data_IF_237190878188
#
_entry.id   IF_237190878188
#
_cell.length_a   1.000
_cell.length_b   1.000
_cell.length_c   1.000
_cell.angle_alpha   90.00
_cell.angle_beta   90.00
_cell.angle_gamma   90.00
#
_symmetry.space_group_name_H-M   'P 1'
#
loop_
_entity.id
_entity.type
_entity.pdbx_description
1 polymer ?
#
# COMPACT_ATOMS: atom_id res chain seq x y z
N UNK A 1 21.82 -15.50 23.02
CA UNK A 1 20.61 -14.58 22.86
C UNK A 1 20.66 -13.86 21.41
N UNK A 2 19.70 -14.23 20.88
CA UNK A 2 19.85 -13.48 19.17
C UNK A 2 19.36 -12.43 18.86
N UNK A 3 20.05 -11.31 18.79
CA UNK A 3 19.52 -10.02 18.85
C UNK A 3 18.48 -9.44 18.03
N UNK A 4 17.28 -9.33 17.93
CA UNK A 4 16.09 -9.09 17.24
C UNK A 4 16.56 -8.02 16.29
N UNK A 5 16.41 -7.95 14.97
CA UNK A 5 15.84 -6.47 14.53
C UNK A 5 14.70 -6.15 15.27
N UNK A 6 14.39 -5.50 15.98
CA UNK A 6 13.20 -3.82 16.48
C UNK A 6 13.47 -2.99 15.38
N UNK A 7 12.72 -2.75 14.29
CA UNK A 7 12.73 -2.04 12.80
C UNK A 7 12.63 -0.67 14.16
N UNK A 8 13.48 0.02 14.25
CA UNK A 8 13.13 1.42 14.83
C UNK A 8 13.22 1.90 13.74
N UNK A 9 11.42 2.17 13.77
CA UNK A 9 10.90 3.47 13.99
C UNK A 9 11.62 4.56 14.63
N UNK A 10 12.43 5.33 13.77
CA UNK A 10 12.64 6.47 14.75
C UNK A 10 11.34 6.75 15.40
N UNK A 11 11.35 6.68 17.35
CA UNK A 11 11.06 7.28 18.25
C UNK A 11 11.07 8.06 17.65
N UNK A 12 10.43 9.86 17.22
CA UNK A 12 10.27 10.76 17.84
C UNK A 12 10.04 11.46 19.31
N UNK A 13 10.73 11.31 19.95
CA UNK A 13 10.57 11.46 21.19
C UNK A 13 10.10 12.87 20.96
N UNK A 14 8.86 13.47 21.16
CA UNK A 14 8.20 14.87 21.59
C UNK A 14 7.85 14.35 22.88
N UNK A 15 8.59 14.90 24.02
CA UNK A 15 8.14 14.78 25.38
C UNK A 15 7.06 15.57 25.51
N UNK A 16 6.20 14.66 26.34
CA UNK A 16 4.96 15.77 27.07
C UNK A 16 5.42 16.23 28.43
N UNK A 17 6.08 16.73 28.18
CA UNK A 17 5.45 17.62 29.88
C UNK A 17 3.99 18.23 29.84
N UNK A 18 3.27 17.88 30.34
CA UNK A 18 1.96 18.58 30.14
C UNK A 18 2.09 20.03 30.75
N UNK A 19 2.13 20.96 29.91
CA UNK A 19 1.29 22.43 30.35
C UNK A 19 1.10 22.74 28.76
N UNK A 20 -0.15 22.99 28.94
CA UNK A 20 -1.37 24.42 28.07
C UNK A 20 -0.71 23.90 26.49
N UNK A 21 -1.91 23.38 25.45
CA UNK A 21 -1.28 23.63 24.13
C UNK A 21 -1.33 25.01 23.61
N UNK A 22 -0.75 24.77 22.38
CA UNK A 22 -0.50 26.14 21.91
C UNK A 22 -0.66 25.36 19.99
N UNK A 23 -1.62 25.71 19.52
CA UNK A 23 -2.12 25.20 18.05
C UNK A 23 -0.92 25.24 16.92
N UNK A 24 -0.38 24.44 16.30
CA UNK A 24 0.23 24.67 15.19
C UNK A 24 -0.34 23.93 13.70
N UNK A 25 -1.52 24.32 12.89
CA UNK A 25 -2.39 24.40 11.92
C UNK A 25 -1.31 24.01 11.04
N UNK A 26 -1.24 22.73 10.36
CA UNK A 26 -0.91 22.68 8.80
C UNK A 26 -2.48 22.28 8.21
N UNK A 27 -2.93 23.55 7.83
CA UNK A 27 -4.07 23.98 7.59
C UNK A 27 -4.62 23.01 6.36
N UNK A 28 -4.85 21.96 5.96
CA UNK A 28 -5.64 21.40 4.57
C UNK A 28 -6.70 22.83 4.62
N UNK A 29 -7.05 23.56 3.56
CA UNK A 29 -7.87 24.38 3.39
C UNK A 29 -8.96 23.63 3.60
N UNK A 30 -10.00 24.01 4.91
CA UNK A 30 -11.08 23.65 5.16
C UNK A 30 -12.09 24.54 3.94
N UNK A 31 -13.22 23.37 3.71
CA UNK A 31 -14.15 24.02 2.66
C UNK A 31 -15.26 24.51 2.98
N UNK A 32 -15.60 25.40 3.50
CA UNK A 32 -16.89 26.02 4.06
C UNK A 32 -18.10 25.59 3.07
N UNK A 33 -18.98 24.92 3.45
CA UNK A 33 -20.55 24.47 2.52
C UNK A 33 -21.35 23.85 3.29
N UNK A 34 -21.84 24.16 2.82
CA UNK A 34 -23.95 23.88 3.27
C UNK A 34 -24.64 23.12 3.05
N UNK A 35 -25.34 21.77 3.29
CA UNK A 35 -26.31 20.90 2.74
C UNK A 35 -26.96 20.90 3.92
N UNK A 36 -28.17 20.24 3.43
CA UNK A 36 -29.28 19.93 4.77
C UNK A 36 -29.52 20.63 5.76
N UNK A 37 -29.77 22.01 5.62
CA UNK A 37 -30.24 22.95 6.20
C UNK A 37 -28.78 23.70 7.95
N UNK A 38 -27.74 22.83 6.96
CA UNK A 38 -26.30 22.68 7.79
C UNK A 38 -25.05 23.34 7.50
N UNK A 39 -24.74 24.41 7.45
CA UNK A 39 -23.42 25.20 7.52
C UNK A 39 -22.16 23.55 8.17
N UNK A 40 -21.09 23.94 7.07
CA UNK A 40 -20.41 23.10 7.52
C UNK A 40 -18.65 23.23 7.02
N UNK A 41 -17.93 23.11 7.86
CA UNK A 41 -16.43 22.92 7.04
C UNK A 41 -15.90 21.67 6.86
N UNK A 42 -15.93 21.62 5.70
CA UNK A 42 -15.53 19.92 5.14
C UNK A 42 -13.97 19.86 5.38
N UNK A 43 -13.98 19.33 6.14
CA UNK A 43 -12.31 18.60 6.37
C UNK A 43 -11.78 16.85 5.57
N UNK A 44 -13.11 16.54 4.79
CA UNK A 44 -12.67 16.05 4.16
C UNK A 44 -11.87 16.27 2.57
N UNK A 45 -10.88 15.02 2.15
CA UNK A 45 -10.24 15.67 1.16
C UNK A 45 -11.61 15.71 -0.26
N UNK A 46 -11.38 16.68 -1.04
CA UNK A 46 -12.22 17.21 -2.05
C UNK A 46 -11.77 16.38 -3.63
N UNK A 47 -12.62 15.55 -3.79
CA UNK A 47 -12.83 15.01 -5.10
C UNK A 47 -12.42 15.38 -6.44
N UNK A 48 -11.47 14.51 -6.77
CA UNK A 48 -11.63 15.05 -8.65
C UNK A 48 -11.80 13.89 -9.55
N UNK A 49 -11.87 14.39 -10.37
CA UNK A 49 -12.43 13.36 -11.48
C UNK A 49 -11.64 13.81 -13.07
N UNK A 50 -11.93 12.39 -13.58
CA UNK A 50 -11.05 11.83 -14.96
C UNK A 50 -12.18 11.21 -15.93
N UNK A 51 -12.56 11.14 -17.32
CA UNK A 51 -13.26 10.94 -18.19
C UNK A 51 -12.20 10.35 -19.23
N UNK A 52 -12.37 9.12 -19.58
CA UNK A 52 -11.32 8.60 -20.52
C UNK A 52 -10.12 8.73 -20.29
N UNK A 53 -9.65 8.70 -19.11
CA UNK A 53 -8.37 9.11 -18.85
C UNK A 53 -7.81 10.77 -18.28
N UNK A 54 -8.78 11.46 -19.26
CA UNK A 54 -8.17 12.74 -19.11
C UNK A 54 -8.98 13.57 -18.17
N UNK A 55 -8.37 14.59 -17.28
CA UNK A 55 -8.42 14.56 -16.10
C UNK A 55 -9.60 16.10 -16.63
N UNK A 56 -10.37 15.97 -15.84
CA UNK A 56 -11.45 16.85 -15.52
C UNK A 56 -11.25 18.18 -14.66
N UNK A 57 -11.44 19.77 -14.76
CA UNK A 57 -11.35 20.70 -13.89
C UNK A 57 -12.55 21.58 -13.66
N UNK A 58 -12.93 21.70 -12.52
CA UNK A 58 -13.78 22.20 -12.08
C UNK A 58 -13.88 23.45 -10.73
N UNK A 59 -14.25 24.22 -10.81
CA UNK A 59 -14.42 25.28 -9.73
C UNK A 59 -15.55 24.57 -8.39
N UNK A 60 -15.89 23.52 -9.15
CA UNK A 60 -16.60 23.10 -7.30
C UNK A 60 -16.13 21.21 -7.82
N UNK A 61 -15.57 21.39 -6.21
CA UNK A 61 -14.86 19.76 -5.81
C UNK A 61 -16.13 18.83 -5.82
N UNK A 62 -15.57 17.48 -5.71
CA UNK A 62 -16.73 16.63 -5.48
C UNK A 62 -16.49 16.40 -3.95
N UNK A 63 -17.36 16.13 -3.40
CA UNK A 63 -16.86 15.58 -1.50
C UNK A 63 -17.55 14.36 -1.52
N UNK A 64 -16.85 13.66 -0.35
CA UNK A 64 -18.21 12.60 0.23
C UNK A 64 -18.88 13.04 1.19
N UNK A 65 -20.16 12.28 1.11
CA UNK A 65 -21.04 12.23 2.35
C UNK A 65 -21.84 11.08 2.56
N UNK A 66 -21.86 10.43 3.77
CA UNK A 66 -21.97 8.97 4.58
C UNK A 66 -21.14 7.98 4.05
N UNK A 67 -19.56 8.53 3.60
CA UNK A 67 -18.83 7.78 2.77
C UNK A 67 -19.42 7.44 1.40
N UNK A 68 -20.15 8.00 0.74
CA UNK A 68 -20.82 7.69 -0.84
C UNK A 68 -19.70 9.05 -1.49
N UNK A 69 -19.40 8.93 -2.37
CA UNK A 69 -18.43 10.06 -3.14
C UNK A 69 -20.22 10.30 -4.23
N UNK A 70 -19.79 12.17 -4.21
CA UNK A 70 -20.64 12.94 -4.40
C UNK A 70 -19.93 13.31 -5.85
N UNK A 71 -20.29 13.51 -7.02
CA UNK A 71 -20.57 14.35 -8.00
C UNK A 71 -20.86 15.43 -8.19
N UNK A 72 -20.59 16.97 -8.54
CA UNK A 72 -21.15 18.18 -9.14
C UNK A 72 -21.31 17.50 -10.41
N UNK A 73 -22.86 16.68 -11.02
CA UNK A 73 -22.93 16.15 -12.28
C UNK A 73 -22.95 17.03 -13.07
N UNK A 74 -23.60 18.30 -13.30
CA UNK A 74 -23.34 18.80 -14.47
C UNK A 74 -22.33 19.53 -14.41
N UNK A 75 -21.10 19.75 -13.93
CA UNK A 75 -19.97 20.04 -14.40
C UNK A 75 -19.04 19.14 -14.94
N UNK A 76 -19.32 17.93 -14.69
CA UNK A 76 -18.66 17.24 -14.89
C UNK A 76 -18.88 16.00 -15.64
N UNK A 77 -20.36 15.52 -15.73
CA UNK A 77 -21.12 14.83 -16.74
C UNK A 77 -21.58 15.11 -17.63
N UNK A 78 -22.09 16.45 -17.81
CA UNK A 78 -22.83 17.48 -18.54
C UNK A 78 -21.76 18.22 -19.41
N UNK A 79 -21.07 19.18 -18.61
CA UNK A 79 -20.08 20.53 -19.13
C UNK A 79 -19.24 20.07 -19.48
N UNK A 80 -18.65 18.69 -19.12
CA UNK A 80 -16.70 18.45 -19.66
C UNK A 80 -16.69 17.06 -19.94
N UNK A 81 -17.16 16.25 -18.80
CA UNK A 81 -16.27 14.75 -19.24
C UNK A 81 -17.47 14.50 -20.76
N UNK A 82 -18.16 13.01 -20.17
CA UNK A 82 -19.05 12.66 -21.21
C UNK A 82 -20.12 13.38 -22.06
N UNK A 83 -20.52 14.56 -21.69
CA UNK A 83 -21.19 15.04 -22.35
C UNK A 83 -22.94 14.82 -22.25
N UNK A 84 -22.85 14.16 -20.65
CA UNK A 84 -24.29 13.62 -20.88
C UNK A 84 -25.33 14.62 -21.04
N UNK A 85 -26.59 14.64 -21.70
CA UNK A 85 -27.55 15.10 -21.75
C UNK A 85 -28.83 15.47 -20.46
N UNK A 86 -29.02 16.51 -20.02
CA UNK A 86 -29.55 16.55 -19.08
C UNK A 86 -30.73 17.80 -19.39
N UNK A 87 -31.91 17.78 -18.68
CA UNK A 87 -33.05 17.96 -18.17
C UNK A 87 -32.85 18.17 -16.96
N UNK A 88 -33.78 19.63 -15.68
CA UNK A 88 -33.56 20.07 -14.43
C UNK A 88 -34.73 20.59 -14.36
N UNK A 89 -35.61 20.22 -13.50
CA UNK A 89 -36.80 21.26 -13.31
C UNK A 89 -36.65 21.87 -11.68
N UNK A 90 -36.53 23.22 -11.28
CA UNK A 90 -35.97 24.33 -9.95
C UNK A 90 -37.46 23.49 -9.31
N UNK A 91 -38.86 24.03 -9.56
CA UNK A 91 -40.07 23.36 -9.57
C UNK A 91 -39.90 22.38 -8.60
N UNK A 92 -39.63 20.95 -9.02
CA UNK A 92 -40.08 19.57 -8.41
C UNK A 92 -38.78 18.55 -8.58
N UNK A 93 -37.61 19.57 -8.32
CA UNK A 93 -36.32 19.02 -8.12
C UNK A 93 -36.18 17.62 -9.14
N UNK A 94 -37.00 17.55 -10.32
CA UNK A 94 -36.33 16.14 -11.22
C UNK A 94 -35.16 16.60 -11.91
N UNK A 95 -34.59 15.63 -12.20
CA UNK A 95 -33.29 15.69 -12.98
C UNK A 95 -33.38 14.12 -14.06
N UNK A 96 -33.22 14.76 -14.94
CA UNK A 96 -33.23 13.14 -16.01
C UNK A 96 -31.89 13.68 -16.10
N UNK A 97 -31.32 12.79 -16.82
CA UNK A 97 -29.99 12.06 -17.09
C UNK A 97 -29.93 11.34 -18.37
N UNK A 98 -29.47 11.91 -19.82
CA UNK A 98 -29.43 10.71 -20.72
C UNK A 98 -28.23 10.88 -21.16
N UNK A 99 -27.79 9.46 -21.78
CA UNK A 99 -26.31 9.16 -22.30
C UNK A 99 -26.52 7.85 -23.04
N UNK A 100 -26.51 7.89 -24.30
CA UNK A 100 -26.50 6.84 -25.45
C UNK A 100 -28.18 6.35 -25.10
N UNK A 101 -28.50 4.97 -24.71
CA UNK A 101 -29.97 4.45 -24.87
C UNK A 101 -30.29 3.94 -22.89
N UNK A 102 -29.68 5.47 -22.15
CA UNK A 102 -29.81 5.07 -20.87
C UNK A 102 -30.58 6.76 -20.29
N UNK A 103 -31.49 6.52 -20.04
CA UNK A 103 -32.39 7.51 -18.95
C UNK A 103 -32.09 7.52 -17.88
N UNK A 104 -31.60 7.94 -16.84
CA UNK A 104 -31.52 8.22 -15.28
C UNK A 104 -32.91 9.59 -14.93
N UNK A 105 -33.73 8.95 -14.28
CA UNK A 105 -35.05 10.37 -13.32
C UNK A 105 -34.77 10.11 -12.22
N UNK A 106 -33.58 11.41 -11.72
CA UNK A 106 -33.74 11.32 -10.28
C UNK A 106 -34.51 12.48 -9.25
N UNK A 107 -34.48 12.80 -8.52
CA UNK A 107 -35.28 13.93 -7.94
C UNK A 107 -34.35 14.19 -6.69
N UNK A 108 -33.96 15.76 -6.87
CA UNK A 108 -33.16 16.38 -5.79
C UNK A 108 -33.99 15.92 -4.47
N UNK A 109 -32.97 16.10 -3.31
CA UNK A 109 -33.28 15.31 -1.86
C UNK A 109 -33.79 13.63 -1.76
N UNK A 110 -34.32 13.11 -2.80
CA UNK A 110 -34.49 11.76 -2.68
C UNK A 110 -33.89 10.47 -3.23
N UNK A 111 -34.08 9.82 -2.23
CA UNK A 111 -33.13 8.22 -2.36
C UNK A 111 -33.61 7.56 -3.57
N UNK A 112 -34.93 7.66 -4.37
CA UNK A 112 -35.83 6.93 -5.07
C UNK A 112 -35.37 7.49 -6.49
N UNK A 113 -34.89 6.77 -7.65
CA UNK A 113 -34.39 7.25 -8.77
C UNK A 113 -35.10 5.92 -9.66
N UNK A 114 -34.85 6.45 -11.21
CA UNK A 114 -35.54 5.57 -12.03
C UNK A 114 -34.53 5.11 -13.21
N UNK A 115 -33.97 4.43 -13.70
CA UNK A 115 -33.50 3.61 -14.98
C UNK A 115 -33.82 3.30 -15.81
N UNK A 116 -33.94 3.99 -17.23
CA UNK A 116 -34.59 3.49 -18.20
C UNK A 116 -36.83 3.30 -17.38
N UNK A 117 -37.02 3.44 -16.60
CA UNK A 117 -38.40 3.77 -16.10
C UNK A 117 -38.59 2.69 -14.90
N UNK A 118 -37.52 2.01 -14.91
CA UNK A 118 -37.23 1.26 -13.75
C UNK A 118 -37.15 1.55 -12.35
N UNK A 119 -37.73 1.61 -10.79
CA UNK A 119 -37.12 2.06 -10.08
C UNK A 119 -35.96 1.87 -9.21
N UNK A 120 -35.44 2.73 -8.25
CA UNK A 120 -34.09 2.13 -7.80
C UNK A 120 -34.12 2.85 -6.92
N UNK A 121 -32.70 2.80 -6.18
CA UNK A 121 -32.60 3.17 -4.71
C UNK A 121 -30.89 3.52 -4.91
N UNK A 122 -30.99 5.10 -4.32
CA UNK A 122 -29.12 5.92 -4.72
C UNK A 122 -28.92 5.19 -2.72
N UNK A 123 -27.09 5.25 -2.59
CA UNK A 123 -27.28 4.97 -1.30
C UNK A 123 -26.99 6.56 -0.18
N UNK A 124 -27.08 7.49 -1.38
CA UNK A 124 -27.19 9.15 -0.41
C UNK A 124 -28.17 9.26 -1.60
N UNK A 125 -28.90 10.36 -1.08
CA UNK A 125 -30.24 11.24 -2.09
C UNK A 125 -29.10 12.60 -2.66
N UNK A 126 -29.40 12.78 -4.22
CA UNK A 126 -28.99 13.86 -4.87
C UNK A 126 -28.94 15.20 -3.67
N UNK A 127 -28.01 15.75 -3.62
CA UNK A 127 -28.14 16.77 -2.44
C UNK A 127 -27.23 18.10 -3.10
N UNK A 128 -28.38 19.43 -2.54
CA UNK A 128 -28.09 20.99 -2.75
C UNK A 128 -26.76 21.03 -2.18
N UNK A 129 -25.60 21.32 -2.30
CA UNK A 129 -24.33 21.57 -1.78
C UNK A 129 -23.89 22.99 -2.25
N UNK A 130 -24.42 24.07 -1.23
CA UNK A 130 -23.79 25.46 -1.10
C UNK A 130 -22.27 25.44 -1.24
N UNK A 131 -21.71 26.23 -1.81
CA UNK A 131 -19.99 26.47 -1.92
C UNK A 131 -19.81 28.01 -1.33
N UNK A 132 -19.58 27.76 -0.26
CA UNK A 132 -19.62 29.27 0.04
C UNK A 132 -18.41 30.50 -0.71
N UNK A 133 -17.32 29.58 -1.02
CA UNK A 133 -16.29 30.01 -1.51
C UNK A 133 -16.59 30.33 -3.31
N UNK A 134 -18.00 30.27 -3.91
CA UNK A 134 -18.30 31.02 -4.89
C UNK A 134 -20.00 31.26 -5.01
N UNK A 135 -20.89 31.27 -4.07
CA UNK A 135 -21.99 31.67 -3.41
C UNK A 135 -22.60 30.73 -4.05
N UNK A 136 -22.38 29.94 -4.80
CA UNK A 136 -23.40 29.27 -5.81
C UNK A 136 -23.97 27.67 -4.90
N UNK A 137 -24.63 27.31 -5.39
CA UNK A 137 -25.61 26.02 -5.02
C UNK A 137 -25.68 25.02 -5.78
N UNK A 138 -24.58 23.80 -5.53
CA UNK A 138 -24.59 22.98 -7.03
C UNK A 138 -25.42 21.39 -6.28
N UNK A 139 -25.99 20.85 -7.10
CA UNK A 139 -26.29 19.79 -7.39
C UNK A 139 -25.69 18.65 -7.19
N UNK A 140 -25.36 17.40 -6.25
CA UNK A 140 -24.40 16.61 -6.18
C UNK A 140 -24.91 15.10 -6.75
N UNK A 141 -24.52 14.62 -7.40
CA UNK A 141 -25.31 12.91 -7.23
C UNK A 141 -24.20 12.13 -6.58
N UNK A 142 -24.73 10.59 -6.18
CA UNK A 142 -24.12 9.63 -5.74
C UNK A 142 -23.38 9.29 -7.32
N UNK A 143 -22.14 9.25 -6.59
CA UNK A 143 -21.17 9.14 -8.49
C UNK A 143 -21.13 7.69 -8.86
N UNK A 144 -21.13 6.81 -8.28
CA UNK A 144 -21.23 5.26 -8.35
C UNK A 144 -22.28 4.56 -9.63
N UNK A 145 -23.69 5.44 -8.47
CA UNK A 145 -25.02 5.01 -8.90
C UNK A 145 -25.01 5.93 -10.47
N UNK A 146 -24.81 7.05 -10.48
CA UNK A 146 -25.21 7.64 -11.25
C UNK A 146 -24.72 7.20 -12.52
N UNK A 147 -23.47 7.25 -12.50
CA UNK A 147 -22.58 6.78 -13.49
C UNK A 147 -22.17 5.65 -14.95
N UNK A 148 -22.78 4.56 -13.24
CA UNK A 148 -23.19 3.19 -14.28
C UNK A 148 -24.39 2.94 -14.14
N UNK A 149 -25.75 3.89 -13.67
CA UNK A 149 -26.69 3.63 -14.05
C UNK A 149 -27.19 4.41 -15.71
N UNK A 150 -25.84 5.71 -16.11
CA UNK A 150 -25.79 6.08 -17.37
C UNK A 150 -25.10 5.15 -18.39
N UNK A 151 -24.55 3.93 -17.97
CA UNK A 151 -23.81 2.84 -18.56
C UNK A 151 -22.69 3.48 -19.05
N UNK A 152 -21.60 3.37 -17.91
CA UNK A 152 -20.39 4.06 -18.19
C UNK A 152 -19.49 3.31 -16.80
N UNK A 153 -18.08 3.26 -17.02
CA UNK A 153 -17.89 2.46 -16.03
C UNK A 153 -17.25 3.51 -14.96
N UNK A 154 -17.31 3.13 -13.40
CA UNK A 154 -17.13 3.90 -12.42
C UNK A 154 -16.00 3.30 -11.39
N UNK A 155 -14.52 4.55 -11.27
CA UNK A 155 -14.20 3.36 -10.38
C UNK A 155 -13.76 4.70 -9.36
N UNK A 156 -13.58 4.40 -8.46
CA UNK A 156 -12.54 5.37 -7.37
C UNK A 156 -11.25 4.78 -6.88
N UNK A 157 -11.00 5.96 -6.62
CA UNK A 157 -8.99 5.88 -6.85
C UNK A 157 -9.23 6.82 -5.16
N UNK A 158 -9.14 5.90 -3.77
CA UNK A 158 -9.11 6.74 -2.77
C UNK A 158 -7.81 7.22 -2.40
N UNK A 159 -6.51 6.94 -3.23
CA UNK A 159 -5.10 7.60 -2.66
C UNK A 159 -5.27 8.47 -3.85
N UNK A 160 -5.96 8.62 -4.55
CA UNK A 160 -5.90 10.32 -4.94
C UNK A 160 -7.57 10.95 -5.52
N UNK A 161 -8.26 10.52 -4.24
CA UNK A 161 -9.60 10.79 -4.15
C UNK A 161 -10.47 11.03 -5.31
N UNK A 162 -10.00 10.25 -6.37
CA UNK A 162 -10.33 10.46 -8.07
C UNK A 162 -11.69 9.48 -8.08
N UNK A 163 -12.61 9.55 -8.57
CA UNK A 163 -13.16 8.84 -9.42
C UNK A 163 -12.84 8.74 -11.08
N UNK A 164 -12.85 8.01 -11.33
CA UNK A 164 -12.55 7.70 -12.72
C UNK A 164 -13.77 7.11 -14.07
N UNK A 165 -14.10 7.93 -14.94
CA UNK A 165 -15.21 7.83 -15.67
C UNK A 165 -14.60 6.94 -16.86
N UNK A 166 -15.85 6.47 -17.98
CA UNK A 166 -15.31 5.93 -19.33
C UNK A 166 -16.59 5.46 -20.14
N UNK A 167 -16.34 4.90 -20.89
CA UNK A 167 -17.91 4.80 -21.61
C UNK A 167 -17.65 2.77 -21.42
N UNK A 168 -18.94 2.13 -21.59
CA UNK A 168 -18.62 0.78 -21.39
C UNK A 168 -18.69 0.73 -23.34
N UNK A 169 -17.14 -0.48 -23.42
CA UNK A 169 -17.68 -0.84 -24.74
C UNK A 169 -18.34 -1.74 -24.94
N UNK A 170 -19.46 -2.08 -25.87
CA UNK A 170 -20.08 -3.19 -26.22
C UNK A 170 -19.23 -4.31 -26.92
N UNK A 171 -18.78 -5.22 -25.26
CA UNK A 171 -18.71 -6.83 -25.47
C UNK A 171 -19.88 -7.29 -24.39
N UNK A 172 -21.15 -7.47 -24.61
CA UNK A 172 -22.07 -8.21 -24.22
C UNK A 172 -21.66 -9.66 -24.13
N UNK A 173 -21.71 -10.38 -23.12
CA UNK A 173 -22.74 -10.53 -22.05
C UNK A 173 -22.80 -10.67 -20.71
N UNK A 174 -24.15 -10.25 -20.19
CA UNK A 174 -24.27 -10.09 -19.25
C UNK A 174 -23.74 -10.58 -17.75
N UNK A 175 -23.23 -10.30 -15.95
CA UNK A 175 -23.13 -11.02 -15.48
C UNK A 175 -24.21 -10.83 -14.54
N UNK A 176 -25.18 -11.87 -14.64
CA UNK A 176 -25.85 -12.20 -13.15
C UNK A 176 -25.76 -13.44 -12.36
N UNK A 177 -24.73 -13.70 -11.59
CA UNK A 177 -24.92 -14.84 -10.29
C UNK A 177 -24.78 -16.17 -10.57
N UNK A 178 -23.42 -16.55 -11.10
CA UNK A 178 -23.05 -17.90 -10.26
C UNK A 178 -21.51 -17.90 -10.86
N UNK A 179 -21.53 -18.52 -9.96
CA UNK A 179 -19.28 -18.96 -9.85
C UNK A 179 -18.90 -19.91 -11.13
N UNK A 180 -18.16 -19.75 -10.93
CA UNK A 180 -16.69 -19.96 -11.75
C UNK A 180 -17.12 -19.74 -13.88
N UNK A 181 -16.30 -19.91 -14.71
CA UNK A 181 -14.39 -20.28 -14.47
C UNK A 181 -13.88 -19.43 -16.40
N UNK A 182 -12.91 -19.34 -16.36
CA UNK A 182 -12.67 -18.46 -17.58
C UNK A 182 -12.04 -19.42 -18.83
N UNK A 183 -11.84 -18.89 -20.09
CA UNK A 183 -10.63 -19.02 -21.11
C UNK A 183 -11.02 -17.67 -22.30
N UNK A 184 -10.19 -16.61 -22.39
CA UNK A 184 -8.57 -16.69 -23.02
C UNK A 184 -8.41 -16.32 -24.53
N UNK A 185 -8.60 -15.76 -25.50
CA UNK A 185 -6.85 -15.90 -25.82
C UNK A 185 -6.78 -13.94 -25.66
N UNK A 186 -5.56 -13.00 -25.11
CA UNK A 186 -4.32 -13.34 -24.46
C UNK A 186 -4.27 -14.06 -22.93
N UNK A 187 -4.00 -15.20 -22.27
CA UNK A 187 -3.66 -15.36 -21.11
C UNK A 187 -4.00 -14.68 -20.09
N UNK A 188 -5.25 -15.00 -19.75
CA UNK A 188 -5.47 -14.45 -18.32
C UNK A 188 -4.51 -15.12 -17.51
N UNK A 189 -4.25 -14.18 -16.72
CA UNK A 189 -3.15 -14.35 -15.43
C UNK A 189 -3.95 -15.78 -14.92
N UNK A 190 -2.80 -16.65 -14.74
CA UNK A 190 -3.02 -17.66 -14.22
C UNK A 190 -2.89 -18.34 -12.75
N UNK A 191 -4.24 -17.98 -12.57
CA UNK A 191 -4.36 -17.77 -10.74
C UNK A 191 -3.98 -19.12 -9.99
N UNK A 192 -3.56 -19.18 -9.05
CA UNK A 192 -3.16 -20.51 -8.29
C UNK A 192 -3.00 -20.22 -6.74
N UNK A 193 -3.86 -21.36 -5.97
CA UNK A 193 -3.82 -21.29 -4.88
C UNK A 193 -3.73 -22.71 -4.31
N UNK A 194 -2.50 -22.42 -3.33
CA UNK A 194 -2.41 -23.74 -2.38
C UNK A 194 -2.13 -22.96 -0.84
N UNK A 195 -1.91 -24.19 -0.07
CA UNK A 195 -2.36 -24.08 1.37
C UNK A 195 -0.75 -24.76 2.11
N UNK A 196 -0.29 -23.68 3.15
CA UNK A 196 0.41 -24.67 3.92
C UNK A 196 -0.24 -24.69 5.37
N UNK A 197 0.17 -25.69 5.74
CA UNK A 197 -0.39 -26.40 6.88
C UNK A 197 0.16 -25.44 7.91
N UNK A 198 -0.45 -25.08 9.08
CA UNK A 198 0.20 -24.35 10.47
C UNK A 198 -0.50 -25.51 11.27
N UNK A 199 0.49 -26.32 12.23
CA UNK A 199 0.37 -27.37 12.95
C UNK A 199 -0.29 -27.27 14.01
N UNK A 200 -0.72 -25.61 14.47
CA UNK A 200 -1.33 -25.05 15.39
C UNK A 200 -3.11 -24.46 14.76
N UNK A 201 -3.84 -24.42 16.04
CA UNK A 201 -5.00 -24.05 15.98
C UNK A 201 -4.69 -22.54 15.82
N UNK A 202 -5.80 -22.27 14.73
CA UNK A 202 -5.61 -20.50 14.94
C UNK A 202 -5.49 -19.95 16.52
N UNK A 203 -5.98 -19.84 17.67
CA UNK A 203 -6.27 -19.75 18.54
C UNK A 203 -4.94 -19.61 19.30
N UNK A 204 -4.34 -21.21 19.37
CA UNK A 204 -2.92 -21.23 20.06
C UNK A 204 -1.76 -20.68 19.32
N UNK A 205 -1.88 -20.69 17.93
CA UNK A 205 -0.78 -20.29 17.09
C UNK A 205 -0.84 -18.51 17.24
N UNK A 206 -2.12 -17.43 17.82
CA UNK A 206 -2.15 -16.48 17.96
C UNK A 206 -1.45 -15.88 19.50
N UNK A 207 -1.72 -16.77 20.33
CA UNK A 207 -1.13 -17.23 22.22
C UNK A 207 0.67 -17.30 21.80
N UNK A 208 1.23 -18.27 20.88
CA UNK A 208 2.27 -18.65 20.48
C UNK A 208 3.16 -17.22 20.37
N UNK A 209 2.59 -16.45 19.31
CA UNK A 209 2.61 -15.18 18.55
C UNK A 209 3.05 -14.31 19.50
N UNK A 210 1.90 -14.25 20.55
CA UNK A 210 1.80 -12.96 21.66
C UNK A 210 3.23 -13.47 22.67
N UNK A 211 3.11 -14.62 22.86
CA UNK A 211 4.25 -15.03 23.78
C UNK A 211 5.60 -14.13 23.59
N UNK A 212 6.37 -14.86 21.75
CA UNK A 212 7.56 -14.70 20.91
C UNK A 212 7.46 -13.13 20.75
N UNK A 213 6.47 -12.30 20.70
CA UNK A 213 6.67 -10.61 20.32
C UNK A 213 5.14 -9.79 20.83
N UNK A 214 5.18 -9.94 22.44
CA UNK A 214 4.37 -9.33 23.63
C UNK A 214 4.08 -7.88 23.34
N UNK A 215 5.43 -7.21 22.57
CA UNK A 215 4.92 -5.65 22.67
C UNK A 215 5.71 -5.44 21.40
N UNK A 216 5.16 -4.36 20.75
CA UNK A 216 5.58 -3.19 19.32
C UNK A 216 5.81 -1.79 19.79
N UNK A 217 6.59 -0.77 19.51
CA UNK A 217 6.65 0.30 19.50
C UNK A 217 6.75 0.55 21.36
N UNK A 218 6.69 -0.19 21.64
CA UNK A 218 6.59 0.13 23.77
C UNK A 218 5.42 -0.10 24.20
N UNK A 219 4.71 -0.65 23.38
CA UNK A 219 3.39 -1.23 23.96
C UNK A 219 3.31 -2.67 23.23
N UNK A 220 2.18 -2.89 24.96
CA UNK A 220 1.72 -4.39 24.82
C UNK A 220 0.54 -4.56 23.77
N UNK A 221 1.03 -6.16 22.71
CA UNK A 221 -0.31 -5.64 21.53
C UNK A 221 -1.20 -7.08 22.88
N UNK A 222 -2.45 -6.51 21.93
CA UNK A 222 -3.90 -7.43 22.65
C UNK A 222 -3.82 -8.90 21.29
N UNK A 223 -4.62 -9.95 22.09
CA UNK A 223 -4.34 -11.05 21.73
C UNK A 223 -5.70 -10.63 20.87
N UNK A 224 -6.86 -10.32 20.72
CA UNK A 224 -7.44 -9.81 19.08
C UNK A 224 -6.87 -8.93 18.34
N UNK A 225 -6.06 -8.22 18.06
CA UNK A 225 -4.92 -7.70 17.50
C UNK A 225 -4.41 -8.70 16.55
N UNK A 226 -3.56 -9.71 17.41
CA UNK A 226 -3.32 -10.63 16.21
C UNK A 226 -3.91 -11.56 15.77
N UNK A 227 -5.09 -12.14 15.96
CA UNK A 227 -6.05 -12.64 15.90
C UNK A 227 -6.58 -11.68 14.67
N UNK A 228 -6.81 -10.59 14.58
CA UNK A 228 -7.15 -9.74 12.99
C UNK A 228 -6.05 -9.88 12.09
N UNK A 229 -5.12 -9.61 12.59
CA UNK A 229 -3.66 -10.03 11.19
C UNK A 229 -3.15 -11.68 10.95
N UNK A 230 -3.55 -11.73 11.43
CA UNK A 230 -3.12 -13.67 11.66
C UNK A 230 -4.38 -14.40 10.94
N UNK A 231 -5.58 -13.76 10.96
CA UNK A 231 -6.88 -14.84 10.44
C UNK A 231 -6.88 -14.62 8.80
N UNK A 232 -6.68 -15.66 8.06
CA UNK A 232 -6.61 -15.46 6.72
C UNK A 232 -8.18 -15.04 6.46
N UNK A 233 -8.92 -15.03 7.02
CA UNK A 233 -10.65 -14.51 6.77
C UNK A 233 -10.89 -13.26 6.94
N UNK A 234 -9.39 -12.29 7.86
CA UNK A 234 -9.79 -11.38 7.56
C UNK A 234 -8.80 -10.44 6.65
N UNK A 235 -8.22 -11.25 5.17
CA UNK A 235 -7.42 -10.75 4.78
C UNK A 235 -8.32 -9.23 3.92
N UNK A 236 -7.73 -8.30 3.71
CA UNK A 236 -7.88 -7.08 3.07
C UNK A 236 -6.99 -6.68 2.06
N UNK A 237 -5.76 -7.35 2.34
CA UNK A 237 -4.84 -7.26 0.95
C UNK A 237 -5.65 -7.88 -0.68
N UNK A 238 -6.37 -8.92 0.01
CA UNK A 238 -7.02 -9.50 -1.80
C UNK A 238 -5.87 -10.19 -2.09
N UNK A 239 -5.44 -11.36 -1.03
CA UNK A 239 -4.53 -12.37 -1.64
C UNK A 239 -2.85 -11.80 -0.99
N UNK A 240 -2.79 -10.61 -1.64
CA UNK A 240 -1.61 -9.85 -1.74
C UNK A 240 -0.13 -10.09 -0.91
N UNK A 241 -1.24 -10.68 0.36
CA UNK A 241 0.38 -10.81 1.38
C UNK A 241 0.05 -12.52 1.50
N UNK A 242 -0.58 -13.04 0.63
CA UNK A 242 0.00 -14.81 0.47
C UNK A 242 0.23 -14.52 -0.72
N UNK A 243 0.64 -13.80 -1.59
CA UNK A 243 1.46 -13.91 -2.51
C UNK A 243 2.53 -14.80 -2.39
N UNK A 244 2.99 -15.91 -3.52
CA UNK A 244 4.50 -16.19 -3.71
C UNK A 244 5.43 -15.16 -4.47
N UNK A 245 6.12 -15.18 -3.52
CA UNK A 245 7.70 -14.48 -3.92
C UNK A 245 8.51 -14.73 -4.36
N UNK A 246 8.64 -16.18 -4.60
CA UNK A 246 10.03 -16.81 -4.82
C UNK A 246 9.96 -17.09 -6.64
N UNK A 247 9.30 -15.93 -6.94
CA UNK A 247 9.27 -16.51 -8.40
C UNK A 247 9.49 -14.87 -8.78
N UNK A 248 10.22 -14.59 -9.83
CA UNK A 248 10.02 -13.70 -10.99
C UNK A 248 8.93 -13.20 -11.83
N UNK A 249 8.30 -12.35 -11.77
CA UNK A 249 6.87 -11.50 -12.52
C UNK A 249 7.59 -10.58 -13.44
N UNK A 250 7.05 -10.37 -14.91
CA UNK A 250 7.43 -9.15 -15.75
C UNK A 250 6.34 -8.08 -15.19
N UNK A 251 7.21 -7.15 -15.27
CA UNK A 251 6.63 -5.83 -15.04
C UNK A 251 6.53 -5.05 -16.54
N UNK A 252 5.95 -3.51 -16.24
CA UNK A 252 6.26 -2.82 -17.40
C UNK A 252 6.94 -2.31 -16.40
N UNK A 253 8.32 -1.90 -17.46
CA UNK A 253 9.48 -1.27 -16.41
C UNK A 253 8.92 0.36 -16.32
N UNK A 254 8.69 0.84 -17.37
CA UNK A 254 8.22 2.48 -17.74
C UNK A 254 7.08 2.64 -16.49
N UNK A 255 5.75 2.08 -16.56
CA UNK A 255 4.80 2.34 -15.47
C UNK A 255 5.83 2.05 -13.87
N UNK A 256 6.32 0.85 -13.69
CA UNK A 256 7.24 0.89 -12.58
C UNK A 256 7.79 1.83 -12.17
N UNK A 257 8.90 2.36 -12.58
CA UNK A 257 9.33 3.46 -12.23
C UNK A 257 9.14 4.68 -12.39
N UNK A 258 7.69 5.66 -12.97
CA UNK A 258 6.78 6.15 -12.99
C UNK A 258 5.97 5.93 -11.60
N UNK A 259 5.45 4.87 -11.52
CA UNK A 259 4.60 4.96 -10.05
C UNK A 259 5.91 4.80 -8.81
N UNK A 260 6.84 3.81 -8.71
CA UNK A 260 7.82 4.22 -8.04
C UNK A 260 8.31 6.29 -7.54
N UNK A 261 8.74 6.56 -8.39
CA UNK A 261 9.06 8.01 -8.66
C UNK A 261 7.92 8.92 -8.25
N UNK A 262 6.81 8.73 -8.69
CA UNK A 262 5.40 9.49 -7.70
C UNK A 262 5.01 9.46 -6.30
N UNK A 263 5.53 8.35 -6.05
CA UNK A 263 5.48 7.96 -4.57
C UNK A 263 6.79 8.84 -3.57
N UNK A 264 7.38 9.11 -4.04
CA UNK A 264 8.61 9.44 -3.86
C UNK A 264 8.98 11.05 -3.57
N UNK A 265 8.94 11.87 -2.40
CA UNK A 265 9.55 13.32 -2.33
C UNK A 265 10.88 13.57 -2.41
N UNK A 266 11.05 14.84 -2.57
CA UNK A 266 12.05 15.31 -3.17
C UNK A 266 13.32 14.72 -2.12
N UNK A 267 14.77 14.41 -2.62
CA UNK A 267 15.91 14.08 -1.54
C UNK A 267 15.78 12.25 -1.68
N UNK A 268 14.47 11.53 -1.90
CA UNK A 268 14.48 10.48 -1.76
C UNK A 268 15.78 9.76 -2.62
N UNK A 269 16.55 8.69 -2.02
CA UNK A 269 17.92 8.01 -2.86
C UNK A 269 17.43 6.96 -3.94
N UNK A 270 16.11 6.66 -3.47
CA UNK A 270 15.25 5.84 -4.87
C UNK A 270 14.68 6.31 -6.05
N UNK A 271 14.42 7.33 -6.36
CA UNK A 271 14.48 8.49 -7.10
C UNK A 271 15.42 7.67 -8.23
N UNK A 272 14.33 7.58 -9.41
CA UNK A 272 14.99 6.75 -10.73
C UNK A 272 15.40 5.23 -10.74
N UNK A 273 14.88 4.45 -9.68
CA UNK A 273 15.69 3.47 -9.03
C UNK A 273 14.79 2.21 -9.65
N UNK A 274 13.97 2.64 -10.33
CA UNK A 274 13.02 1.03 -11.14
C UNK A 274 13.18 0.32 -11.88
N UNK A 275 14.36 0.55 -12.70
CA UNK A 275 14.60 -0.50 -13.68
C UNK A 275 16.45 -1.28 -12.78
N UNK A 276 16.50 -0.87 -11.98
CA UNK A 276 17.87 -0.98 -10.67
C UNK A 276 16.73 -2.64 -10.20
N UNK A 277 15.66 -1.74 -9.06
CA UNK A 277 14.83 -2.82 -8.60
C UNK A 277 14.20 -3.62 -9.34
N UNK A 278 14.06 -3.93 -11.00
CA UNK A 278 13.45 -5.01 -11.32
C UNK A 278 15.35 -5.64 -11.80
N UNK A 279 16.17 -5.48 -11.86
CA UNK A 279 16.59 -5.70 -12.48
C UNK A 279 17.54 -6.87 -11.05
N UNK A 280 17.53 -6.59 -9.72
CA UNK A 280 18.00 -7.10 -8.85
C UNK A 280 16.61 -7.77 -8.24
N UNK A 281 15.33 -8.00 -8.66
CA UNK A 281 14.16 -8.66 -8.58
C UNK A 281 14.50 -9.82 -9.24
N UNK A 282 14.77 -9.72 -10.61
CA UNK A 282 15.24 -10.61 -11.55
C UNK A 282 16.20 -11.55 -11.43
N UNK A 283 17.51 -10.70 -10.87
CA UNK A 283 18.64 -11.95 -10.53
C UNK A 283 18.65 -12.59 -9.15
N UNK A 284 17.54 -12.31 -8.66
CA UNK A 284 17.38 -13.60 -7.34
C UNK A 284 16.33 -14.05 -7.53
N UNK A 285 15.60 -13.85 -8.42
CA UNK A 285 14.42 -14.64 -8.75
C UNK A 285 13.32 -14.58 -7.67
N UNK A 286 12.85 -12.98 -7.19
CA UNK A 286 11.85 -12.49 -6.64
C UNK A 286 10.91 -12.04 -6.92
N UNK A 287 9.73 -11.72 -6.54
CA UNK A 287 8.52 -10.93 -7.31
C UNK A 287 8.96 -8.97 -7.12
N UNK A 288 8.98 -8.57 -8.43
CA UNK A 288 9.66 -7.52 -8.26
C UNK A 288 8.69 -6.01 -7.61
N UNK A 289 7.61 -6.38 -7.52
CA UNK A 289 6.31 -5.72 -7.15
C UNK A 289 6.69 -5.69 -5.48
N UNK A 290 6.93 -7.06 -4.82
CA UNK A 290 6.87 -7.27 -3.63
C UNK A 290 8.35 -6.14 -3.50
N UNK A 291 9.27 -6.50 -4.08
CA UNK A 291 10.60 -5.58 -3.63
C UNK A 291 10.62 -4.57 -4.02
N UNK A 292 9.75 -3.59 -4.59
CA UNK A 292 9.56 -2.40 -4.67
C UNK A 292 9.05 -1.89 -3.51
N UNK A 293 7.72 -2.40 -2.93
CA UNK A 293 7.24 -2.12 -1.51
C UNK A 293 7.88 -2.72 -0.42
N UNK A 294 8.30 -3.15 -0.34
CA UNK A 294 9.74 -3.94 0.59
C UNK A 294 10.19 -2.35 0.99
N UNK A 295 11.10 -2.13 -0.41
CA UNK A 295 12.07 -1.46 -0.55
C UNK A 295 11.47 0.35 -0.05
N UNK A 296 10.52 0.32 -0.52
CA UNK A 296 9.90 1.70 0.14
C UNK A 296 9.10 1.54 1.52
N UNK A 297 9.34 0.58 2.16
CA UNK A 297 8.45 0.72 3.66
C UNK A 297 9.58 0.91 4.62
N UNK A 298 10.81 -0.35 4.08
CA UNK A 298 11.79 0.08 4.86
C UNK A 298 13.01 1.06 4.88
N UNK A 299 13.16 1.56 4.12
CA UNK A 299 13.58 2.88 3.50
C UNK A 299 12.81 4.64 4.13
N UNK A 300 11.63 4.49 4.47
CA UNK A 300 10.30 5.42 4.78
C UNK A 300 10.70 6.03 2.97
N UNK A 301 10.49 5.50 2.36
CA UNK A 301 10.51 6.35 0.70
C UNK A 301 11.82 6.74 0.44
N UNK A 302 12.74 6.00 0.98
CA UNK A 302 13.91 6.36 0.53
C UNK A 302 14.37 7.69 1.58
N UNK A 303 14.27 7.94 2.80
CA UNK A 303 14.84 8.97 3.19
C UNK A 303 15.22 8.92 4.76
N UNK A 304 15.37 7.36 5.33
CA UNK A 304 15.57 7.03 6.34
C UNK A 304 17.07 7.17 6.15
N UNK A 305 17.23 7.59 7.15
CA UNK A 305 19.60 7.74 7.58
C UNK A 305 20.26 6.71 6.74
N UNK A 306 19.75 5.31 7.05
CA UNK A 306 20.82 4.48 6.71
C UNK A 306 20.55 4.39 5.21
N UNK A 307 19.15 4.81 4.52
CA UNK A 307 18.92 4.65 3.36
C UNK A 307 19.62 6.16 2.31
N UNK A 308 19.78 6.82 2.93
CA UNK A 308 20.06 8.04 2.29
C UNK A 308 21.99 7.50 2.20
N UNK A 309 22.74 7.30 3.15
CA UNK A 309 23.80 6.66 3.50
C UNK A 309 24.81 7.77 4.30
N UNK A 310 26.10 6.87 4.63
CA UNK A 310 27.02 7.55 5.35
C UNK A 310 28.45 7.41 4.73
N UNK A 311 29.50 8.87 4.73
CA UNK A 311 30.84 8.65 5.23
C UNK A 311 31.61 8.02 5.99
N UNK A 312 32.08 6.46 5.97
CA UNK A 312 31.97 6.49 7.49
C UNK A 312 33.47 6.23 7.59
N UNK A 313 34.30 6.38 8.57
CA UNK A 313 36.15 6.35 8.98
C UNK A 313 36.31 5.34 9.70
N UNK A 314 35.36 4.48 10.45
CA UNK A 314 35.44 3.52 11.11
C UNK A 314 34.48 2.92 11.20
N UNK A 315 34.41 1.40 11.42
CA UNK A 315 33.71 -0.19 11.40
C UNK A 315 34.17 -0.96 12.56
N UNK A 316 32.91 -1.53 12.70
CA UNK A 316 32.86 -2.86 13.22
C UNK A 316 33.69 -3.91 12.89
N UNK A 317 34.94 -4.52 13.94
CA UNK A 317 36.06 -5.38 13.48
C UNK A 317 36.71 -6.17 14.05
N UNK A 318 38.01 -6.74 14.19
CA UNK A 318 37.83 -7.68 15.43
C UNK A 318 37.27 -9.06 15.23
N UNK A 319 37.48 -9.37 16.98
CA UNK A 319 35.96 -9.97 17.20
C UNK A 319 35.05 -9.62 17.33
N UNK A 320 34.62 -8.54 17.02
CA UNK A 320 33.25 -7.84 17.09
C UNK A 320 32.84 -8.39 15.68
N UNK A 321 33.16 -8.93 14.81
CA UNK A 321 33.06 -9.31 13.34
C UNK A 321 32.53 -10.70 13.75
N UNK A 322 31.26 -11.47 13.29
CA UNK A 322 30.73 -12.26 12.58
C UNK A 322 31.07 -13.10 11.71
N UNK A 323 30.96 -13.87 11.09
CA UNK A 323 31.44 -14.66 9.86
C UNK A 323 30.80 -15.68 9.38
N UNK A 324 30.42 -16.13 8.61
CA UNK A 324 30.28 -17.61 7.97
C UNK A 324 31.34 -18.19 7.74
N UNK A 325 31.71 -19.61 8.55
CA UNK A 325 32.67 -20.48 8.48
C UNK A 325 33.02 -20.50 7.37
N UNK A 326 32.08 -21.29 6.47
CA UNK A 326 31.96 -21.50 4.91
C UNK A 326 32.81 -20.76 3.82
N UNK A 327 32.55 -19.61 4.03
CA UNK A 327 32.25 -18.53 2.98
C UNK A 327 33.40 -16.99 3.24
N UNK A 328 33.57 -17.12 4.67
CA UNK A 328 34.67 -15.88 5.32
C UNK A 328 33.60 -14.49 4.86
N UNK A 329 32.33 -14.68 4.67
CA UNK A 329 31.57 -13.15 4.59
C UNK A 329 31.04 -12.87 6.04
N UNK A 330 30.98 -11.69 6.04
CA UNK A 330 30.11 -11.56 7.33
C UNK A 330 29.07 -11.35 7.63
N UNK A 331 28.43 -11.77 8.39
CA UNK A 331 26.97 -12.30 8.98
C UNK A 331 26.98 -11.61 9.90
N UNK A 332 27.24 -10.94 10.73
CA UNK A 332 26.68 -9.82 11.69
C UNK A 332 27.86 -9.03 12.98
N UNK A 333 27.56 -9.11 13.83
CA UNK A 333 28.11 -8.39 14.85
C UNK A 333 28.08 -8.97 16.28
N UNK A 334 29.25 -9.04 16.88
CA UNK A 334 28.90 -9.59 18.63
C UNK A 334 29.32 -7.76 19.85
N UNK A 335 29.16 -7.94 20.65
CA UNK A 335 29.88 -7.22 21.65
C UNK A 335 31.15 -8.17 22.30
N UNK A 336 31.60 -7.74 22.85
CA UNK A 336 33.28 -8.09 23.62
C UNK A 336 33.34 -6.88 24.83
N UNK A 337 33.18 -7.71 26.01
CA UNK A 337 33.34 -7.03 27.21
C UNK A 337 32.14 -6.02 27.16
N UNK A 338 30.79 -6.03 26.07
CA UNK A 338 29.66 -5.43 26.66
C UNK A 338 30.45 -3.83 25.43
N UNK A 339 31.05 -4.34 24.44
CA UNK A 339 31.52 -3.15 23.30
C UNK A 339 31.68 -3.59 22.44
N UNK A 340 31.41 -2.45 21.16
CA UNK A 340 31.96 -2.99 19.79
C UNK A 340 33.43 -2.91 19.48
N UNK A 341 34.08 -3.66 19.22
CA UNK A 341 35.78 -3.29 18.68
C UNK A 341 35.51 -2.67 17.39
N UNK A 342 35.89 -1.98 17.14
CA UNK A 342 36.14 -0.95 15.75
C UNK A 342 37.44 -0.30 15.30
N UNK A 343 37.71 -0.49 13.95
CA UNK A 343 39.22 0.12 13.40
C UNK A 343 38.78 1.30 12.51
N UNK A 344 40.02 2.30 12.54
CA UNK A 344 39.66 3.09 11.40
C UNK A 344 39.96 2.88 9.97
N UNK A 345 39.31 3.47 9.01
CA UNK A 345 39.53 2.82 7.68
C UNK A 345 39.76 4.15 6.81
N UNK A 346 39.86 4.21 5.22
CA UNK A 346 39.48 4.94 4.75
C UNK A 346 38.23 5.53 4.36
N UNK A 347 38.29 6.93 3.96
CA UNK A 347 36.99 7.39 4.37
C UNK A 347 36.07 6.82 3.03
N UNK A 348 34.83 6.32 3.34
CA UNK A 348 34.25 5.21 2.37
C UNK A 348 32.27 5.83 2.38
N UNK A 349 31.56 5.92 1.56
CA UNK A 349 30.40 6.48 0.97
C UNK A 349 29.52 4.89 1.57
N UNK A 350 29.16 4.44 2.04
CA UNK A 350 27.91 3.37 2.47
C UNK A 350 26.50 3.43 2.28
N UNK A 351 25.61 2.72 2.04
CA UNK A 351 24.62 2.44 1.95
C UNK A 351 23.47 1.42 2.78
N UNK A 352 22.93 1.44 3.30
CA UNK A 352 22.02 0.28 4.26
C UNK A 352 20.75 0.25 4.11
N UNK A 353 19.90 -0.19 2.99
CA UNK A 353 18.42 0.08 2.61
C UNK A 353 17.44 -0.66 3.68
N UNK A 354 17.73 -1.49 4.36
CA UNK A 354 16.91 -2.61 5.07
C UNK A 354 17.64 -2.81 6.55
N UNK A 355 18.25 -1.46 6.98
CA UNK A 355 18.67 -1.42 7.84
C UNK A 355 19.26 -3.16 8.59
N UNK A 356 19.98 -4.18 7.40
CA UNK A 356 20.61 -4.71 7.77
C UNK A 356 21.73 -5.20 8.77
N UNK A 357 21.14 -6.10 9.84
CA UNK A 357 22.09 -6.10 11.04
C UNK A 357 22.53 -4.37 11.68
N UNK A 358 21.37 -3.46 11.45
CA UNK A 358 21.63 -2.24 12.68
C UNK A 358 20.43 -2.92 13.81
N UNK A 359 21.70 -3.29 15.05
CA UNK A 359 21.17 -3.80 15.64
C UNK A 359 20.77 -2.43 16.90
N UNK A 360 19.86 -2.63 17.97
CA UNK A 360 19.06 -1.38 19.22
C UNK A 360 20.12 -0.44 19.87
N UNK A 361 21.37 -1.46 20.21
CA UNK A 361 22.77 -0.97 20.70
C UNK A 361 22.95 0.34 20.30
N UNK A 362 23.50 -0.28 18.83
CA UNK A 362 24.65 0.89 17.96
C UNK A 362 24.15 0.62 16.16
N UNK A 363 22.94 1.11 16.51
CA UNK A 363 21.87 0.74 14.74
C UNK A 363 23.04 1.28 13.52
N UNK A 364 23.58 2.75 13.63
CA UNK A 364 24.35 3.59 12.50
C UNK A 364 25.71 2.61 12.14
N UNK A 365 26.27 1.85 13.89
CA UNK A 365 27.80 1.93 13.72
C UNK A 365 27.71 -0.28 12.84
N UNK A 366 26.35 -0.44 13.53
CA UNK A 366 26.35 -1.92 13.31
C UNK A 366 25.87 -2.32 11.76
N UNK A 367 25.30 -1.22 11.66
CA UNK A 367 24.06 -0.79 9.70
C UNK A 367 25.44 -0.60 9.09
N UNK A 368 25.94 0.47 8.66
CA UNK A 368 27.45 0.67 8.12
C UNK A 368 28.16 0.22 8.11
N UNK A 369 28.69 -0.61 8.87
CA UNK A 369 29.98 -1.72 9.09
C UNK A 369 29.28 -2.75 8.05
N UNK A 370 27.94 -3.29 8.06
CA UNK A 370 27.78 -4.18 7.20
C UNK A 370 27.49 -4.07 6.16
N UNK A 371 26.84 -2.79 5.31
CA UNK A 371 27.24 -2.56 3.94
C UNK A 371 28.60 -2.02 3.98
N UNK A 372 29.47 -1.71 4.65
CA UNK A 372 30.98 -1.58 4.46
C UNK A 372 31.35 -3.28 4.02
N UNK A 373 31.11 -4.26 4.98
CA UNK A 373 31.36 -5.00 3.81
C UNK A 373 31.19 -6.01 3.00
N UNK A 374 30.01 -5.67 2.67
CA UNK A 374 29.28 -6.60 1.72
C UNK A 374 29.43 -4.85 0.50
N UNK A 375 30.25 -4.44 0.44
CA UNK A 375 30.54 -3.17 -0.65
C UNK A 375 29.27 -2.30 -1.00
N UNK A 376 28.63 -2.39 0.05
CA UNK A 376 27.16 -1.08 -0.42
C UNK A 376 27.34 0.34 -0.75
N UNK A 377 28.30 0.56 -1.44
CA UNK A 377 28.97 1.80 -2.09
C UNK A 377 28.25 2.89 -3.00
N UNK A 378 26.94 2.35 -3.28
CA UNK A 378 26.23 3.04 -3.90
C UNK A 378 24.67 2.56 -3.58
N UNK A 379 23.65 3.21 -4.19
CA UNK A 379 22.29 3.03 -3.70
C UNK A 379 22.16 1.54 -4.41
N UNK A 380 22.43 1.66 -6.25
CA UNK A 380 21.86 0.48 -6.16
C UNK A 380 22.63 -0.67 -5.90
N UNK A 381 24.04 -1.09 -5.12
CA UNK A 381 24.83 -1.80 -4.87
C UNK A 381 24.06 -2.05 -3.69
N UNK A 382 23.24 -1.33 -2.86
CA UNK A 382 22.63 -1.97 -1.66
C UNK A 382 21.15 -2.27 -2.14
N UNK A 383 20.28 -1.80 -3.13
CA UNK A 383 19.39 -2.55 -3.97
C UNK A 383 19.67 -4.17 -3.91
N UNK A 384 20.79 -4.16 -5.29
CA UNK A 384 20.99 -5.63 -4.91
C UNK A 384 21.29 -6.31 -3.89
N UNK A 385 22.08 -5.68 -2.86
CA UNK A 385 22.45 -6.31 -1.49
C UNK A 385 21.04 -6.99 -0.72
N UNK A 386 20.37 -5.70 -0.59
CA UNK A 386 18.77 -6.01 0.16
C UNK A 386 17.97 -6.88 -0.43
N UNK A 387 17.91 -7.21 -1.93
CA UNK A 387 17.10 -8.17 -2.88
C UNK A 387 17.95 -9.46 -2.34
N UNK A 388 19.59 -9.55 -2.38
CA UNK A 388 19.92 -10.75 -2.25
C UNK A 388 19.54 -11.44 -1.03
N UNK A 389 19.54 -10.55 0.31
CA UNK A 389 19.55 -10.88 1.97
C UNK A 389 17.82 -11.68 2.11
N UNK A 390 16.90 -10.80 1.25
CA UNK A 390 15.41 -11.46 1.58
C UNK A 390 15.54 -12.68 0.57
N UNK A 391 15.52 -12.92 -0.26
CA UNK A 391 16.20 -13.76 -1.22
C UNK A 391 16.52 -14.85 -0.20
N UNK A 392 17.85 -14.91 0.01
CA UNK A 392 18.73 -15.89 0.85
C UNK A 392 17.99 -16.56 2.13
N UNK A 393 17.72 -15.29 2.81
CA UNK A 393 17.45 -15.63 4.10
C UNK A 393 16.06 -15.89 4.54
N UNK A 394 15.06 -15.47 3.39
CA UNK A 394 13.51 -15.74 3.60
C UNK A 394 13.12 -16.56 2.70
N UNK A 395 13.07 -16.13 1.50
CA UNK A 395 12.11 -16.30 0.22
C UNK A 395 12.52 -17.84 -0.37
N UNK A 396 13.34 -17.95 -0.45
CA UNK A 396 14.54 -19.20 -0.94
C UNK A 396 15.13 -19.82 -0.08
N UNK A 397 14.79 -19.38 1.20
CA UNK A 397 15.76 -20.34 2.55
C UNK A 397 14.89 -21.62 2.37
N UNK A 398 15.63 -22.66 1.74
CA UNK A 398 15.19 -23.68 2.08
C UNK A 398 14.65 -24.56 3.12
N UNK A 399 15.30 -23.86 4.56
CA UNK A 399 15.11 -24.83 5.95
C UNK A 399 14.01 -23.44 6.63
N UNK A 400 13.46 -22.37 5.84
CA UNK A 400 12.29 -21.25 6.63
C UNK A 400 11.26 -21.37 5.59
N UNK A 401 11.42 -21.44 4.18
CA UNK A 401 10.42 -21.60 3.17
C UNK A 401 9.31 -19.90 3.68
N UNK A 402 10.28 -19.05 3.66
CA UNK A 402 9.41 -17.97 4.40
C UNK A 402 8.82 -17.18 2.79
N UNK A 403 8.35 -17.83 1.59
CA UNK A 403 7.97 -17.15 0.34
C UNK A 403 6.93 -16.74 0.49
N UNK A 404 6.04 -16.08 0.83
CA UNK A 404 5.45 -14.38 1.29
C UNK A 404 5.20 -13.81 1.98
N UNK A 405 4.41 -12.80 1.69
CA UNK A 405 4.72 -11.71 2.78
C UNK A 405 3.53 -12.24 4.19
N UNK A 406 2.60 -12.89 4.02
CA UNK A 406 2.24 -13.44 5.51
C UNK A 406 3.40 -14.68 6.28
N UNK A 407 3.84 -15.19 5.41
CA UNK A 407 5.35 -16.56 5.77
C UNK A 407 6.35 -15.21 6.83
N UNK A 408 6.97 -13.99 5.85
CA UNK A 408 7.55 -13.21 6.51
C UNK A 408 7.28 -12.80 7.88
N UNK A 409 6.22 -12.50 8.07
CA UNK A 409 5.36 -12.19 9.66
C UNK A 409 5.14 -13.40 10.71
N UNK A 410 4.78 -14.35 9.73
CA UNK A 410 3.88 -15.27 10.64
C UNK A 410 4.46 -16.79 9.95
N UNK A 411 5.65 -17.17 11.06
CA UNK A 411 6.33 -18.23 10.67
C UNK A 411 5.66 -19.63 10.51
N UNK A 412 5.41 -20.99 9.57
CA UNK A 412 4.38 -21.99 9.41
C UNK A 412 5.18 -23.02 10.44
N UNK A 413 6.34 -22.94 10.43
CA UNK A 413 7.01 -24.24 12.15
C UNK A 413 6.78 -22.97 13.09
N UNK A 414 6.04 -22.94 14.41
CA UNK A 414 5.69 -21.99 15.26
C UNK A 414 7.12 -22.24 16.43
N UNK A 415 7.96 -23.63 16.18
CA UNK A 415 9.15 -23.60 16.87
C UNK A 415 10.31 -22.42 16.19
N UNK A 416 10.14 -21.73 15.29
CA UNK A 416 10.82 -21.12 14.56
C UNK A 416 9.97 -19.25 14.50
N UNK A 417 9.29 -19.38 15.60
CA UNK A 417 8.99 -17.89 15.27
C UNK A 417 9.80 -16.76 15.93
N UNK A 418 11.43 -17.37 16.39
CA UNK A 418 12.24 -16.27 16.37
C UNK A 418 12.89 -15.68 15.04
N UNK A 419 12.34 -16.66 14.01
CA UNK A 419 13.04 -15.95 12.34
C UNK A 419 11.55 -15.47 11.68
N UNK A 420 11.02 -14.89 12.14
CA UNK A 420 10.15 -13.52 11.42
C UNK A 420 10.90 -11.99 10.84
N UNK A 421 10.77 -11.61 9.75
CA UNK A 421 11.27 -10.66 9.00
C UNK A 421 10.91 -9.60 10.20
N UNK A 422 9.70 -9.32 10.75
CA UNK A 422 9.37 -7.79 11.79
C UNK A 422 8.45 -8.47 12.10
N UNK A 423 8.48 -7.28 14.10
CA UNK A 423 7.75 -7.49 15.20
C UNK A 423 6.28 -7.02 15.12
N UNK A 424 6.59 -5.75 14.29
CA UNK A 424 4.87 -5.71 13.57
C UNK A 424 4.06 -6.65 13.01
N UNK A 425 2.64 -6.84 14.03
CA UNK A 425 1.79 -7.63 13.34
C UNK A 425 1.13 -6.93 12.17
N UNK A 426 0.90 -6.06 11.88
CA UNK A 426 0.67 -5.69 10.96
C UNK A 426 1.34 -5.73 9.39
N UNK A 427 2.66 -6.01 9.84
CA UNK A 427 3.65 -5.98 8.63
C UNK A 427 3.09 -6.67 7.25
N UNK A 428 3.02 -7.97 7.35
CA UNK A 428 2.42 -8.70 5.75
C UNK A 428 1.24 -7.58 5.34
N UNK A 429 0.12 -7.12 6.14
CA UNK A 429 -0.76 -6.64 5.78
C UNK A 429 -0.47 -5.31 4.93
N UNK A 430 0.29 -4.50 5.60
CA UNK A 430 0.59 -3.04 5.41
C UNK A 430 1.54 -3.15 3.71
N UNK A 431 2.65 -4.50 3.49
CA UNK A 431 3.01 -4.26 2.19
C UNK A 431 1.96 -5.00 1.76
N UNK A 432 1.22 -6.33 1.38
CA UNK A 432 0.34 -6.07 1.10
C UNK A 432 -0.63 -5.62 0.62
N UNK A 433 -1.31 -4.58 1.83
CA UNK A 433 -1.93 -3.41 0.63
C UNK A 433 -1.24 -2.58 -0.02
N UNK A 434 0.04 -2.28 -0.01
CA UNK A 434 0.85 -1.26 -0.85
C UNK A 434 1.02 -2.00 -1.68
N UNK A 435 1.02 -3.10 -2.38
CA UNK A 435 1.16 -4.32 -3.60
C UNK A 435 0.11 -3.93 -4.01
N UNK A 436 -1.34 -4.54 -3.44
CA UNK A 436 -2.20 -4.53 -3.97
C UNK A 436 -2.80 -3.03 -4.57
N UNK A 437 -2.82 -1.80 -3.50
CA UNK A 437 -3.84 -0.88 -3.98
C UNK A 437 -3.12 0.40 -4.86
N UNK A 438 -1.53 0.19 -4.73
CA UNK A 438 -0.87 1.16 -5.29
C UNK A 438 0.12 0.33 -6.56
N UNK A 439 0.30 -0.86 -6.42
CA UNK A 439 1.82 -1.07 -7.67
C UNK A 439 1.03 -2.39 -8.60
N UNK A 440 0.15 -3.03 -8.28
CA UNK A 440 -0.59 -4.25 -9.13
C UNK A 440 -0.74 -3.79 -10.60
N UNK A 441 -0.99 -2.83 -10.92
CA UNK A 441 -1.34 -2.44 -12.44
C UNK A 441 0.38 -2.01 -12.97
N UNK A 442 1.29 -2.90 -12.37
CA UNK A 442 2.70 -2.90 -13.09
C UNK A 442 2.88 -4.07 -13.82
N UNK A 443 2.34 -5.11 -13.27
CA UNK A 443 2.11 -6.01 -13.47
C UNK A 443 2.26 -6.64 -15.15
N UNK A 444 2.81 -7.02 -15.47
CA UNK A 444 2.34 -7.61 -17.32
C UNK A 444 1.22 -8.65 -17.27
N UNK A 445 0.50 -7.90 -18.96
CA UNK A 445 -0.63 -8.90 -19.02
C UNK A 445 -0.63 -10.48 -18.56
N UNK A 446 0.67 -11.15 -19.28
CA UNK A 446 0.77 -12.43 -19.26
C UNK A 446 1.50 -13.13 -17.17
N UNK A 447 1.87 -12.41 -16.29
CA UNK A 447 2.10 -12.56 -15.36
C UNK A 447 1.33 -13.77 -14.62
N UNK A 448 1.68 -14.44 -13.93
CA UNK A 448 1.31 -15.83 -13.54
C UNK A 448 1.45 -15.41 -11.76
N UNK A 449 0.04 -15.56 -11.08
CA UNK A 449 -0.35 -15.46 -9.56
C UNK A 449 -0.18 -16.72 -9.27
N UNK A 450 0.42 -17.07 -8.01
CA UNK A 450 0.27 -18.47 -6.59
C UNK A 450 0.05 -18.29 -5.44
N UNK A 451 -1.09 -18.30 -4.90
CA UNK A 451 -1.39 -17.21 -3.56
C UNK A 451 -0.88 -18.68 -2.68
N UNK A 452 -0.12 -18.51 -1.36
CA UNK A 452 0.00 -19.70 -0.71
C UNK A 452 -0.85 -19.21 0.55
N UNK A 453 -1.77 -20.06 0.96
CA UNK A 453 -2.72 -19.35 2.30
C UNK A 453 -2.38 -20.16 3.52
N UNK A 454 -2.38 -19.79 4.48
CA UNK A 454 -2.44 -20.48 6.01
C UNK A 454 -3.22 -21.65 6.05
N UNK A 455 -3.29 -21.98 6.62
CA UNK A 455 -4.01 -23.53 6.68
C UNK A 455 -3.86 -23.82 8.20
N UNK A 456 -4.55 -23.12 9.52
CA UNK A 456 -4.76 -23.59 10.93
C UNK A 456 -5.41 -25.04 11.14
N UNK A 457 -4.98 -25.91 11.95
CA UNK A 457 -5.59 -27.26 12.37
C UNK A 457 -7.01 -26.89 13.09
#
# INVERSE_FOLDING_TARGET
>A
MVNYKKLLAAALTIGCTATTIPIHNANAATMKIGYNGKTRYYTGTQLTFDYKNKKLSSKYAGIQISNTNMVPYYYYLVKQGPKVKRSYSSKTGKIVLKYGKKTLTAYSGKRTYYLNGAKKTFSVAPTKVKYYSTGSTIILMPAKETVQGLGMTYRYTSSSHRVSMSYLTNSSSAATTAQSKPAATGSAAKTTTVYTNYAKTLSAYVTAEKKQHPAYGGKSISKSTYTTYINPAKDATHNYQFLRLNTYRPVNATAYNNLLNKKLKSGSVLKNKGNVLIAAAKKYNIDPVYLLCQTILETGYGQSVLSQGKSVTSVVSGESVVKDRSTGKVTGFKTVNGKYITSKISKQKVYNLYGIKAYDSAPQLCGFSYAYYHKWTSVDKAIYGAAQYVSEQYIHNKAHNQNTLYKFRYHPNSSNLWHEYATDPAYAKQIGYIMYSQFRSVYASNATFTYDKPKFK
#
